data_IF_250502047176
#
_entry.id   IF_250502047176
#
_cell.length_a   1.000
_cell.length_b   1.000
_cell.length_c   1.000
_cell.angle_alpha   90.00
_cell.angle_beta   90.00
_cell.angle_gamma   90.00
#
_symmetry.space_group_name_H-M   'P 1'
#
loop_
_entity.id
_entity.type
_entity.pdbx_description
1 polymer ?
#
# COMPACT_ATOMS: atom_id res chain seq x y z
N UNK A 1 -6.78 -17.92 -0.20
CA UNK A 1 -5.92 -17.10 0.58
C UNK A 1 -5.22 -15.77 -0.07
N UNK A 2 -5.64 -14.53 -0.16
CA UNK A 2 -5.72 -13.65 -0.61
C UNK A 2 -3.82 -13.27 -0.09
N UNK A 3 -2.99 -13.66 -1.00
CA UNK A 3 -1.53 -13.16 -0.49
C UNK A 3 -1.56 -11.50 -0.75
N UNK A 4 -1.20 -11.18 0.99
CA UNK A 4 -1.07 -9.51 1.22
C UNK A 4 -0.04 -9.11 0.12
N UNK A 5 0.92 -9.41 -0.72
CA UNK A 5 1.48 -9.11 -1.44
C UNK A 5 0.66 -9.23 -2.53
N UNK A 6 0.13 -9.72 -3.11
CA UNK A 6 -0.71 -9.62 -4.49
C UNK A 6 -1.46 -8.39 -4.53
N UNK A 7 -2.33 -7.96 -2.72
CA UNK A 7 -3.36 -7.21 -3.09
C UNK A 7 -2.51 -5.64 -2.95
N UNK A 8 -1.14 -5.48 -2.71
CA UNK A 8 -0.49 -4.56 -2.30
C UNK A 8 -0.31 -3.97 -3.30
N UNK A 9 0.34 -4.94 -4.22
CA UNK A 9 0.69 -4.49 -5.82
C UNK A 9 -0.16 -4.27 -6.72
N UNK A 10 -1.43 -5.09 -6.31
CA UNK A 10 -2.92 -4.26 -7.46
C UNK A 10 -2.74 -2.99 -6.67
N UNK A 11 -3.02 -2.74 -5.63
CA UNK A 11 -3.19 -1.54 -4.94
C UNK A 11 -2.64 -0.55 -5.48
N UNK A 12 -1.39 -0.58 -5.01
CA UNK A 12 -0.09 0.06 -5.45
C UNK A 12 -0.06 0.93 -6.97
N UNK A 13 -0.28 0.05 -7.98
CA UNK A 13 -0.81 0.22 -9.42
C UNK A 13 -1.50 0.80 -9.82
N UNK A 14 -2.68 0.60 -9.17
CA UNK A 14 -4.46 1.42 -9.07
C UNK A 14 -4.14 2.71 -8.60
N UNK A 15 -3.34 3.06 -7.04
CA UNK A 15 -3.00 4.43 -7.01
C UNK A 15 -2.06 5.35 -8.23
N UNK A 16 -1.13 4.31 -8.48
CA UNK A 16 -0.28 5.30 -9.46
C UNK A 16 -0.75 5.62 -10.46
N UNK A 17 -1.45 4.92 -10.86
CA UNK A 17 -2.64 5.41 -12.31
C UNK A 17 -3.87 6.22 -12.23
N UNK A 18 -4.29 6.37 -10.74
CA UNK A 18 -5.23 7.13 -10.01
C UNK A 18 -6.52 6.70 -10.95
N UNK A 19 -5.92 5.49 -11.15
CA UNK A 19 -8.23 4.87 -11.35
C UNK A 19 -8.71 4.46 -10.44
N UNK A 20 -9.63 5.69 -10.65
CA UNK A 20 -10.97 5.92 -9.73
C UNK A 20 -11.46 4.78 -9.25
N UNK A 21 -11.89 4.01 -10.48
CA UNK A 21 -12.98 2.53 -10.75
C UNK A 21 -11.93 1.76 -9.98
N UNK A 22 -11.21 1.20 -10.22
CA UNK A 22 -10.23 0.20 -9.73
C UNK A 22 -10.21 0.72 -8.31
N UNK A 23 -9.73 2.25 -7.39
CA UNK A 23 -9.58 2.03 -6.34
C UNK A 23 -10.85 1.71 -5.38
N UNK A 24 -12.32 2.22 -6.60
CA UNK A 24 -13.58 2.31 -5.26
C UNK A 24 -13.94 0.43 -5.48
N UNK A 25 -13.19 -0.22 -6.68
CA UNK A 25 -13.81 -1.82 -6.20
C UNK A 25 -12.64 -2.54 -5.66
N UNK A 26 -11.42 -2.08 -5.28
CA UNK A 26 -10.39 -2.26 -4.01
C UNK A 26 -10.91 -1.86 -2.79
N UNK A 27 -12.04 -1.12 -2.72
CA UNK A 27 -12.17 -0.65 -1.47
C UNK A 27 -13.48 -1.24 -1.13
N UNK A 28 -14.56 -1.90 -2.01
CA UNK A 28 -15.45 -2.89 -1.69
C UNK A 28 -14.48 -4.31 -1.35
N UNK A 29 -13.69 -5.05 -1.72
CA UNK A 29 -12.25 -6.17 -1.40
C UNK A 29 -12.22 -5.47 -0.37
N UNK A 30 -11.77 -4.81 0.18
CA UNK A 30 -11.67 -4.19 1.61
C UNK A 30 -12.21 -4.19 3.00
N UNK A 31 -13.39 -3.71 2.26
CA UNK A 31 -14.31 -3.14 3.29
C UNK A 31 -15.37 -4.89 3.92
N UNK A 32 -15.29 -5.58 2.87
CA UNK A 32 -15.70 -6.99 2.78
C UNK A 32 -14.61 -8.22 3.58
N UNK A 33 -13.86 -7.29 4.37
CA UNK A 33 -12.75 -7.66 4.78
C UNK A 33 -12.92 -7.87 6.65
N UNK A 34 -12.99 -8.87 7.25
CA UNK A 34 -13.10 -8.89 9.34
C UNK A 34 -11.72 -7.69 9.07
N UNK A 35 -12.26 -6.86 10.36
CA UNK A 35 -11.51 -5.69 10.81
C UNK A 35 -10.15 -6.17 11.14
N UNK A 36 -9.83 -7.25 11.98
CA UNK A 36 -8.32 -7.57 12.04
C UNK A 36 -7.49 -7.66 10.94
N UNK A 37 -8.19 -8.11 9.48
CA UNK A 37 -7.64 -8.84 8.48
C UNK A 37 -7.62 -7.06 7.74
N UNK A 38 -8.39 -6.49 8.10
CA UNK A 38 -8.24 -4.65 7.33
C UNK A 38 -6.71 -4.06 7.83
N UNK A 39 -6.61 -4.82 9.21
CA UNK A 39 -5.86 -3.40 9.86
C UNK A 39 -4.13 -4.80 9.74
N UNK A 40 -4.39 -5.70 9.75
CA UNK A 40 -3.26 -6.29 9.39
C UNK A 40 -2.74 -6.51 7.79
N UNK A 41 -3.64 -6.63 6.67
CA UNK A 41 -3.25 -5.69 5.37
C UNK A 41 -2.41 -4.34 5.42
N UNK A 42 -3.25 -3.28 6.17
CA UNK A 42 -2.71 -1.86 5.98
C UNK A 42 -1.24 -2.22 7.31
N UNK A 43 -1.00 -2.81 7.31
CA UNK A 43 -0.02 -2.87 8.64
C UNK A 43 1.19 -3.78 7.83
N UNK A 44 0.90 -4.84 7.37
CA UNK A 44 2.02 -5.20 6.29
C UNK A 44 1.94 -4.46 4.77
N UNK A 45 1.44 -3.88 4.68
CA UNK A 45 1.37 -3.15 3.17
C UNK A 45 2.56 -2.08 3.43
N UNK A 46 2.50 -0.78 5.38
CA UNK A 46 3.39 0.01 5.41
C UNK A 46 4.58 -0.87 5.66
N UNK A 47 4.83 -2.00 6.39
CA UNK A 47 6.22 -2.85 6.31
C UNK A 47 6.51 -3.10 4.90
N UNK A 48 5.88 -3.27 4.29
CA UNK A 48 6.07 -3.45 2.31
C UNK A 48 6.62 -2.49 1.82
N UNK A 49 6.22 -1.36 2.07
CA UNK A 49 6.60 0.20 1.68
C UNK A 49 8.07 0.55 2.56
N UNK A 50 7.97 0.43 3.65
CA UNK A 50 9.31 0.39 4.44
C UNK A 50 10.46 0.06 4.16
N UNK A 51 9.87 -1.11 3.74
CA UNK A 51 11.12 -2.30 3.19
C UNK A 51 11.33 -1.75 1.47
N UNK A 52 10.25 -1.52 0.93
CA UNK A 52 11.07 -1.19 -0.46
C UNK A 52 11.60 0.43 -0.66
N UNK A 53 11.66 1.41 0.20
CA UNK A 53 12.87 2.14 0.90
C UNK A 53 13.83 1.86 1.27
N UNK A 54 13.76 0.92 2.12
CA UNK A 54 15.31 0.07 2.26
C UNK A 54 15.72 -0.25 1.59
N UNK A 55 15.54 -1.04 0.29
CA UNK A 55 15.61 -1.58 -1.28
C UNK A 55 16.73 -1.07 -2.40
N UNK A 56 15.94 0.46 -2.33
CA UNK A 56 16.43 1.82 -2.88
C UNK A 56 18.30 1.93 -2.74
N UNK A 57 18.68 1.47 -1.25
CA UNK A 57 19.75 2.15 -1.14
C UNK A 57 20.92 1.03 -0.94
N UNK A 58 20.08 -0.51 -1.17
CA UNK A 58 21.16 -1.42 -1.64
C UNK A 58 20.44 -2.99 -2.15
N UNK A 59 20.02 -2.75 -3.49
CA UNK A 59 19.03 -3.52 -3.82
C UNK A 59 19.45 -4.54 -4.31
N UNK A 60 20.46 -5.50 -3.66
CA UNK A 60 21.05 -6.80 -4.15
C UNK A 60 20.99 -7.72 -3.10
N UNK A 61 20.10 -7.91 -2.55
CA UNK A 61 20.25 -8.26 -0.73
C UNK A 61 18.82 -8.98 -0.79
N UNK A 62 17.74 -8.97 -1.78
CA UNK A 62 16.49 -9.23 -1.23
C UNK A 62 16.02 -10.55 -2.26
N UNK A 63 15.94 -11.73 -1.60
CA UNK A 63 15.41 -12.75 -2.38
C UNK A 63 13.78 -12.72 -2.65
N UNK A 64 13.66 -12.21 -3.49
CA UNK A 64 12.18 -12.69 -4.24
C UNK A 64 11.85 -13.88 -4.99
N UNK A 65 10.92 -14.34 -4.11
CA UNK A 65 10.58 -15.98 -4.91
C UNK A 65 10.19 -15.88 -5.88
N UNK A 66 9.24 -14.64 -6.43
CA UNK A 66 8.75 -14.55 -7.69
C UNK A 66 9.62 -13.15 -8.62
N UNK A 67 9.57 -13.55 -9.31
CA UNK A 67 9.96 -12.61 -10.73
C UNK A 67 9.32 -11.21 -11.08
N UNK A 68 7.81 -11.41 -10.98
CA UNK A 68 6.67 -10.36 -11.22
C UNK A 68 7.07 -9.22 -9.77
N UNK A 69 7.42 -10.02 -8.55
CA UNK A 69 7.77 -9.41 -7.36
C UNK A 69 8.83 -8.82 -7.28
N UNK A 70 9.78 -9.16 -7.76
CA UNK A 70 11.14 -8.39 -8.15
C UNK A 70 11.24 -7.03 -9.29
N UNK A 71 10.41 -7.61 -10.26
CA UNK A 71 10.58 -6.63 -11.70
C UNK A 71 9.45 -4.85 -10.58
N UNK A 72 8.23 -5.58 -10.11
CA UNK A 72 7.35 -4.57 -9.67
C UNK A 72 8.23 -3.83 -8.32
N UNK A 73 8.85 -4.43 -7.55
CA UNK A 73 9.70 -3.90 -6.31
C UNK A 73 10.69 -2.88 -6.72
N UNK A 74 11.53 -3.56 -8.24
CA UNK A 74 12.87 -2.80 -8.53
C UNK A 74 12.81 -1.28 -8.88
N UNK A 75 11.43 -1.49 -9.72
CA UNK A 75 10.27 -0.40 -10.25
C UNK A 75 10.13 0.53 -9.47
N UNK A 76 9.00 -0.02 -8.29
CA UNK A 76 8.73 0.75 -7.17
C UNK A 76 9.16 1.30 -6.14
N UNK A 77 10.54 0.63 -6.00
CA UNK A 77 11.50 1.58 -4.92
C UNK A 77 12.09 3.10 -5.44
N UNK A 78 11.94 3.40 -6.81
CA UNK A 78 12.26 4.86 -7.37
C UNK A 78 11.37 5.48 -7.00
N UNK A 79 10.25 5.50 -6.29
CA UNK A 79 9.07 6.49 -6.19
C UNK A 79 9.00 6.51 -5.20
N UNK A 80 9.66 5.24 -3.77
CA UNK A 80 9.79 5.88 -2.60
C UNK A 80 11.03 6.41 -2.10
N UNK A 81 10.70 7.86 -1.94
CA UNK A 81 12.06 8.58 -1.09
C UNK A 81 12.08 8.64 0.13
N UNK A 82 13.21 9.40 0.99
CA UNK A 82 13.11 9.76 2.66
C UNK A 82 12.17 10.62 2.53
N UNK A 83 12.12 11.54 1.67
CA UNK A 83 10.84 12.86 1.95
C UNK A 83 9.52 12.21 1.70
N UNK A 84 8.98 11.39 1.09
CA UNK A 84 7.87 10.87 0.99
C UNK A 84 7.83 9.47 2.12
N UNK A 85 8.42 9.10 3.22
CA UNK A 85 8.48 7.94 3.96
C UNK A 85 7.11 8.41 5.06
N UNK A 86 7.77 9.20 5.48
CA UNK A 86 7.34 9.84 6.53
C UNK A 86 5.31 10.01 6.25
N UNK A 87 5.16 10.73 5.35
CA UNK A 87 4.14 10.79 5.28
C UNK A 87 3.08 9.35 5.02
N UNK A 88 3.90 8.43 4.54
CA UNK A 88 3.41 6.97 4.04
C UNK A 88 2.92 6.84 5.29
N UNK A 89 4.24 6.34 6.01
CA UNK A 89 4.17 6.00 7.64
C UNK A 89 2.19 6.09 8.28
N UNK A 90 2.58 7.88 8.37
CA UNK A 90 1.68 8.89 8.84
C UNK A 90 0.05 8.99 8.64
N UNK A 91 -0.05 8.14 6.78
CA UNK A 91 -1.33 7.59 6.45
C UNK A 91 -1.60 6.12 6.65
N UNK A 92 -0.98 5.59 6.61
CA UNK A 92 -0.83 4.03 7.29
C UNK A 92 -1.67 4.00 8.22
N UNK A 93 -1.02 4.61 9.19
CA UNK A 93 -1.09 4.52 11.09
C UNK A 93 -2.51 5.19 11.50
N UNK A 94 -2.74 6.36 10.41
CA UNK A 94 -4.15 7.00 10.52
C UNK A 94 -5.38 6.32 10.05
N UNK A 95 -4.83 5.56 8.86
CA UNK A 95 -6.07 4.29 8.39
C UNK A 95 -6.16 3.74 9.40
N UNK A 96 -5.61 2.79 9.87
CA UNK A 96 -5.26 1.82 11.09
C UNK A 96 -5.88 2.26 12.29
N UNK A 97 -6.06 3.49 12.79
CA UNK A 97 -6.37 4.10 13.98
C UNK A 97 -8.23 4.38 13.65
N UNK A 98 -8.08 4.95 12.30
CA UNK A 98 -10.05 4.85 11.88
C UNK A 98 -10.91 3.67 11.38
N UNK A 99 -9.73 2.65 11.48
CA UNK A 99 -10.62 1.47 11.73
C UNK A 99 -10.64 0.72 12.90
N UNK A 100 -9.73 0.79 14.10
CA UNK A 100 -10.20 0.30 15.17
C UNK A 100 -11.18 1.17 15.60
N UNK A 101 -11.41 2.56 15.29
CA UNK A 101 -12.71 3.25 15.93
C UNK A 101 -14.02 3.04 15.31
N UNK A 102 -14.12 2.06 14.32
CA UNK A 102 -15.06 1.64 13.84
C UNK A 102 -16.06 2.31 12.76
N UNK A 103 -14.55 3.49 11.98
CA UNK A 103 -14.55 3.84 10.86
C UNK A 103 -15.43 3.17 9.25
N UNK A 104 -16.04 3.93 8.20
CA UNK A 104 -16.07 3.40 7.40
C UNK A 104 -14.79 2.87 6.53
N UNK A 105 -14.81 1.30 6.55
CA UNK A 105 -13.36 0.85 5.98
C UNK A 105 -13.82 1.09 4.17
N UNK A 106 -14.88 1.65 3.58
CA UNK A 106 -14.24 2.19 2.18
C UNK A 106 -13.98 3.79 1.86
N UNK A 107 -14.25 4.62 2.78
CA UNK A 107 -14.24 5.72 2.89
C UNK A 107 -12.54 6.13 3.31
N UNK A 108 -12.04 5.28 4.27
CA UNK A 108 -10.73 5.46 4.96
C UNK A 108 -9.70 4.70 3.52
N UNK A 109 -10.37 3.49 3.17
CA UNK A 109 -9.08 2.99 2.13
C UNK A 109 -9.19 3.97 0.73
N UNK A 110 -10.35 4.64 0.44
CA UNK A 110 -10.01 5.34 -0.69
C UNK A 110 -9.52 6.12 -0.43
N UNK A 111 -9.40 7.30 0.78
CA UNK A 111 -8.86 8.34 1.13
C UNK A 111 -7.38 8.24 1.23
N UNK A 112 -7.05 6.61 1.64
CA UNK A 112 -5.28 7.04 1.83
C UNK A 112 -5.06 6.48 0.13
N UNK A 113 -6.10 5.80 -0.42
CA UNK A 113 -5.61 5.32 -1.65
C UNK A 113 -5.67 6.45 -2.29
N UNK A 114 -5.65 7.62 -2.22
CA UNK A 114 -5.77 8.99 -3.35
C UNK A 114 -4.73 9.76 -2.21
N UNK A 115 -4.29 9.69 -1.08
CA UNK A 115 -3.21 10.25 -0.78
C UNK A 115 -1.87 9.51 -0.94
N UNK A 116 -1.93 7.71 -1.43
CA UNK A 116 -0.45 7.37 -2.14
C UNK A 116 -0.76 7.83 -3.47
N UNK A 117 -1.63 8.00 -4.51
CA UNK A 117 -1.54 8.49 -5.55
C UNK A 117 -1.13 10.00 -5.68
N UNK A 118 -1.30 10.59 -5.13
CA UNK A 118 -1.20 11.94 -4.40
C UNK A 118 0.63 12.53 -4.57
N UNK A 119 1.13 11.35 -3.76
CA UNK A 119 2.30 11.41 -3.33
C UNK A 119 3.35 11.29 -4.41
N UNK A 120 3.09 9.68 -5.55
CA UNK A 120 3.80 9.61 -6.57
C UNK A 120 4.16 10.67 -7.39
N UNK A 121 3.55 11.86 -7.60
CA UNK A 121 3.19 13.06 -8.61
C UNK A 121 4.18 14.45 -7.44
N UNK A 122 4.31 14.63 -6.17
CA UNK A 122 5.59 14.99 -6.00
C UNK A 122 6.94 14.66 -5.92
#
# INVERSE_FOLDING_TARGET
MLQVADFFRKWMRTCFALNGRGIFDLSAEFAAMGREKQKHLLAESARKLITTFQLGSDVKKMKFYNPDEENFFSKFASFVTKDNLDFFHNSFEEAIFHIERNGNPKLIFTDLSFDIGRIFRL
#
